data_IF_370931601226
#
_entry.id   IF_370931601226
#
_cell.length_a   1.000
_cell.length_b   1.000
_cell.length_c   1.000
_cell.angle_alpha   90.00
_cell.angle_beta   90.00
_cell.angle_gamma   90.00
#
_symmetry.space_group_name_H-M   'P 1'
#
loop_
_entity.id
_entity.type
_entity.pdbx_description
1 polymer ?
#
# COMPACT_ATOMS: atom_id res chain seq x y z
N UNK A 1 -2.68 -15.52 19.80
CA UNK A 1 -2.03 -14.92 18.29
C UNK A 1 -3.04 -13.74 17.66
N UNK A 2 -2.96 -12.47 17.81
CA UNK A 2 -2.92 -11.38 17.63
C UNK A 2 -2.72 -11.07 15.88
N UNK A 3 -3.86 -10.00 15.45
CA UNK A 3 -3.37 -9.65 13.88
C UNK A 3 -2.45 -9.10 14.13
N UNK A 4 -1.21 -9.48 13.25
CA UNK A 4 -0.58 -8.40 12.88
C UNK A 4 -0.84 -7.17 11.93
N UNK A 5 -0.97 -5.76 12.55
CA UNK A 5 -1.58 -5.25 11.89
C UNK A 5 -0.61 -4.97 10.48
N UNK A 6 -1.55 -4.60 9.58
CA UNK A 6 -0.26 -3.93 8.55
C UNK A 6 1.03 -3.15 8.73
N UNK A 7 0.71 -2.17 9.45
CA UNK A 7 1.00 -1.31 10.24
C UNK A 7 3.08 -1.62 10.49
N UNK A 8 2.43 -2.66 11.13
CA UNK A 8 4.00 -3.35 12.01
C UNK A 8 4.67 -4.19 10.64
N UNK A 9 4.11 -5.11 10.02
CA UNK A 9 4.55 -5.73 9.25
C UNK A 9 5.28 -5.14 8.17
N UNK A 10 4.95 -3.84 7.48
CA UNK A 10 5.27 -3.43 6.16
C UNK A 10 5.98 -2.17 6.56
N UNK A 11 5.80 -1.47 7.71
CA UNK A 11 6.49 -0.10 7.40
C UNK A 11 7.59 -0.46 8.77
N UNK A 12 8.65 -0.78 9.17
CA UNK A 12 9.60 -0.25 9.93
C UNK A 12 9.88 0.86 10.15
N UNK A 13 9.17 1.82 9.74
CA UNK A 13 9.92 3.41 10.13
C UNK A 13 8.39 3.86 10.30
N UNK A 14 8.06 4.34 11.29
CA UNK A 14 7.12 5.68 11.88
C UNK A 14 6.26 6.27 11.01
N UNK A 15 5.94 5.64 9.90
CA UNK A 15 5.37 6.62 9.01
C UNK A 15 3.51 5.60 8.77
N UNK A 16 2.63 7.13 9.12
CA UNK A 16 1.66 6.20 8.91
C UNK A 16 1.10 5.88 7.48
N UNK A 17 0.76 4.51 7.61
CA UNK A 17 0.35 4.32 5.90
C UNK A 17 -1.14 4.56 5.74
N UNK A 18 -1.26 5.11 4.21
CA UNK A 18 -2.37 5.71 3.39
C UNK A 18 -2.53 4.40 3.68
N UNK A 19 -4.36 3.95 3.19
CA UNK A 19 -4.92 3.17 2.61
C UNK A 19 -5.86 3.73 1.44
N UNK A 20 -5.51 3.86 0.29
CA UNK A 20 -6.77 4.50 -0.76
C UNK A 20 -7.59 3.54 -0.59
N UNK A 21 -9.55 3.82 -0.61
CA UNK A 21 -10.52 3.28 -1.01
C UNK A 21 -11.61 3.68 -2.14
N UNK A 22 -10.60 4.83 -2.44
CA UNK A 22 -11.43 5.50 -3.58
C UNK A 22 -10.43 6.08 -4.63
N UNK A 23 -10.84 6.25 -5.69
CA UNK A 23 -9.91 6.75 -6.91
C UNK A 23 -9.48 7.67 -6.86
N UNK A 24 -10.18 8.58 -6.07
CA UNK A 24 -9.59 10.27 -5.94
C UNK A 24 -8.56 9.90 -4.04
N UNK A 25 -8.94 9.31 -3.50
CA UNK A 25 -7.59 8.71 -2.95
C UNK A 25 -6.22 8.13 -3.44
N UNK A 26 -6.29 7.44 -4.04
CA UNK A 26 -5.59 6.64 -4.70
C UNK A 26 -4.63 8.09 -5.61
N UNK A 27 -5.24 8.65 -6.25
CA UNK A 27 -4.49 9.84 -6.84
C UNK A 27 -4.24 9.89 -5.74
N UNK A 28 -4.53 11.39 -4.68
CA UNK A 28 -4.01 11.92 -4.00
C UNK A 28 -2.60 11.25 -3.33
N UNK A 29 -2.74 10.02 -3.22
CA UNK A 29 -1.63 9.35 -2.77
C UNK A 29 -0.44 8.97 -3.82
N UNK A 30 -0.70 8.52 -5.04
CA UNK A 30 0.24 9.54 -6.28
C UNK A 30 1.20 10.43 -6.15
N UNK A 31 -0.34 11.28 -6.22
CA UNK A 31 0.52 12.45 -5.93
C UNK A 31 1.27 13.62 -5.11
N UNK A 32 0.76 13.07 -3.86
CA UNK A 32 2.30 12.90 -2.16
C UNK A 32 3.01 12.17 -2.67
N UNK A 33 3.28 10.82 -3.15
CA UNK A 33 4.32 10.07 -3.40
C UNK A 33 5.13 11.01 -4.38
N UNK A 34 5.10 12.09 -5.42
CA UNK A 34 5.56 12.90 -6.10
C UNK A 34 6.90 11.61 -7.02
N UNK A 35 6.24 10.52 -7.65
CA UNK A 35 6.84 9.57 -8.42
C UNK A 35 8.07 8.87 -7.68
N UNK A 36 7.50 8.84 -6.24
CA UNK A 36 8.14 7.56 -5.37
C UNK A 36 7.47 6.96 -5.20
N UNK A 37 8.47 5.38 -5.15
CA UNK A 37 7.34 4.13 -4.35
C UNK A 37 6.79 4.45 -3.23
N UNK A 38 5.74 4.08 -2.75
CA UNK A 38 5.83 4.00 -1.06
C UNK A 38 4.88 3.44 -0.64
N UNK A 39 5.05 3.17 0.48
CA UNK A 39 4.33 1.99 1.16
C UNK A 39 3.25 2.54 1.67
N UNK A 40 1.91 1.58 1.46
CA UNK A 40 0.01 1.17 1.50
C UNK A 40 -0.08 0.69 2.70
N UNK A 41 -0.69 0.57 3.36
CA UNK A 41 -1.51 0.13 4.52
C UNK A 41 -2.12 -1.52 4.48
N UNK A 42 -1.47 -1.70 3.48
CA UNK A 42 -2.36 -3.59 2.86
C UNK A 42 -1.04 -4.47 3.39
N UNK A 43 -1.49 -5.58 3.56
CA UNK A 43 -1.04 -6.65 3.89
C UNK A 43 -1.46 -7.93 3.63
N UNK A 44 -1.37 -9.08 2.71
CA UNK A 44 -1.83 -9.94 2.92
C UNK A 44 -1.05 -11.77 3.33
N UNK A 45 -0.45 -11.32 4.63
CA UNK A 45 0.81 -11.97 5.26
C UNK A 45 -0.10 -13.42 6.31
N UNK A 46 -1.33 -13.13 6.53
CA UNK A 46 -2.15 -14.00 6.89
C UNK A 46 -2.93 -14.83 6.43
N UNK A 47 -2.89 -14.34 5.20
CA UNK A 47 -3.58 -15.22 4.21
C UNK A 47 -3.52 -14.78 2.52
N UNK A 48 -2.71 -15.72 2.03
CA UNK A 48 -1.82 -14.95 0.26
C UNK A 48 -3.33 -14.89 -0.14
N UNK A 49 -2.94 -13.22 -0.44
CA UNK A 49 -3.64 -13.38 -2.03
C UNK A 49 -5.45 -12.61 -1.72
N UNK A 50 -5.19 -12.61 -0.02
CA UNK A 50 -6.75 -11.63 1.07
C UNK A 50 -5.50 -10.71 1.67
N UNK A 51 -5.38 -9.52 0.72
CA UNK A 51 -5.21 -8.56 1.57
C UNK A 51 -6.28 -7.65 2.38
N UNK A 52 -5.14 -7.71 3.77
CA UNK A 52 -6.03 -6.58 4.55
C UNK A 52 -5.61 -5.29 5.19
N UNK A 53 -6.10 -4.43 5.49
CA UNK A 53 -5.98 -3.03 5.38
C UNK A 53 -5.56 -2.43 7.01
N UNK A 54 -4.34 -1.56 7.23
CA UNK A 54 -4.31 -1.19 8.36
C UNK A 54 -5.06 -0.21 9.14
N UNK A 55 -6.40 0.55 8.45
CA UNK A 55 -6.82 1.34 9.09
C UNK A 55 -7.97 1.14 9.83
N UNK A 56 -8.37 -0.23 10.14
CA UNK A 56 -9.57 -0.68 10.83
C UNK A 56 -10.24 -0.27 9.90
N UNK A 57 -11.35 0.03 8.88
CA UNK A 57 -12.13 0.28 8.44
C UNK A 57 -12.98 -1.07 8.09
N UNK A 58 -12.46 -1.94 8.09
CA UNK A 58 -12.69 -3.62 7.39
C UNK A 58 -12.49 -3.70 5.85
N UNK A 59 -12.83 -4.62 5.30
CA UNK A 59 -12.66 -5.42 3.94
C UNK A 59 -12.16 -4.43 2.80
N UNK A 60 -11.06 -4.68 1.79
CA UNK A 60 -10.97 -4.02 0.93
C UNK A 60 -12.13 -3.88 -0.56
N UNK A 61 -13.13 -3.14 -0.26
CA UNK A 61 -13.87 -3.30 -1.56
C UNK A 61 -13.11 -3.25 -2.97
N UNK A 62 -12.22 -2.33 -2.87
CA UNK A 62 -11.78 -1.54 -4.37
C UNK A 62 -10.40 -1.74 -4.08
N UNK A 63 -9.50 -2.32 -4.98
CA UNK A 63 -8.09 -1.83 -4.93
C UNK A 63 -7.56 -1.56 -6.18
N UNK A 64 -6.42 -0.65 -6.37
CA UNK A 64 -5.60 -0.29 -7.39
C UNK A 64 -4.56 -0.92 -7.99
N UNK A 65 -4.27 -1.93 -8.36
CA UNK A 65 -3.28 -3.10 -8.63
C UNK A 65 -2.60 -2.64 -9.68
N UNK A 66 -1.51 -1.76 -9.90
CA UNK A 66 -0.60 -2.12 -11.54
C UNK A 66 -0.87 -3.36 -11.91
N UNK A 67 -0.51 -3.33 -13.58
CA UNK A 67 -0.59 -4.23 -14.24
C UNK A 67 -0.58 -5.64 -13.95
N UNK A 68 0.67 -5.51 -13.57
CA UNK A 68 0.95 -7.28 -12.81
C UNK A 68 1.21 -7.55 -11.53
N UNK A 69 0.18 -6.55 -11.00
CA UNK A 69 0.62 -7.19 -9.29
C UNK A 69 -1.72 -7.09 -8.74
N UNK A 70 -1.68 -7.78 -7.98
CA UNK A 70 -0.45 -8.71 -6.85
C UNK A 70 0.05 -10.14 -8.13
N UNK A 71 1.37 -9.85 -7.83
CA UNK A 71 2.01 -11.24 -8.33
C UNK A 71 2.99 -12.11 -7.42
N UNK A 72 2.75 -11.95 -6.26
CA UNK A 72 3.98 -12.67 -4.94
C UNK A 72 5.02 -13.13 -5.80
N UNK A 73 5.59 -12.41 -6.45
CA UNK A 73 7.11 -12.87 -6.97
C UNK A 73 7.82 -13.69 -5.55
N UNK A 74 8.35 -14.68 -6.22
CA UNK A 74 8.96 -15.65 -5.49
C UNK A 74 8.30 -16.13 -4.17
N UNK A 75 6.79 -15.95 -3.70
CA UNK A 75 6.00 -16.18 -2.37
C UNK A 75 6.48 -15.72 -1.53
N UNK A 76 6.57 -14.87 -1.10
CA UNK A 76 7.59 -13.61 -0.42
C UNK A 76 6.79 -12.37 -0.42
N UNK A 77 6.26 -11.61 -1.46
CA UNK A 77 5.85 -10.32 -1.37
C UNK A 77 4.30 -10.44 -0.58
N UNK A 78 4.14 -9.53 0.43
CA UNK A 78 2.91 -9.67 1.33
C UNK A 78 2.82 -8.27 1.49
N UNK A 79 3.35 -7.09 1.26
CA UNK A 79 3.10 -5.78 1.47
C UNK A 79 2.51 -5.26 0.49
N UNK A 80 1.75 -3.90 0.15
CA UNK A 80 1.54 -2.97 -0.71
C UNK A 80 2.28 -1.55 -0.43
N UNK A 81 2.55 -1.53 -1.80
CA UNK A 81 3.43 -0.22 -2.25
C UNK A 81 2.96 0.61 -3.71
N UNK A 82 2.74 1.99 -3.31
CA UNK A 82 2.70 2.69 -4.90
C UNK A 82 3.48 2.39 -5.36
N UNK A 83 3.45 1.93 -6.64
CA UNK A 83 4.53 1.80 -7.71
C UNK A 83 4.43 2.62 -8.56
N UNK A 84 5.62 3.58 -8.95
CA UNK A 84 5.89 4.10 -10.46
C UNK A 84 6.85 3.52 -10.95
N UNK A 85 6.53 2.69 -12.34
CA UNK A 85 7.40 2.55 -13.48
C UNK A 85 7.94 3.44 -14.30
N UNK A 86 9.11 3.45 -13.89
CA UNK A 86 10.29 4.53 -14.11
C UNK A 86 10.89 4.16 -15.94
N UNK A 87 10.80 2.97 -16.13
CA UNK A 87 10.64 2.43 -17.59
C UNK A 87 9.88 3.06 -18.28
N UNK A 88 8.24 3.38 -18.46
CA UNK A 88 7.46 4.01 -18.68
C UNK A 88 6.65 2.63 -19.72
N UNK A 89 7.03 1.80 -19.63
CA UNK A 89 6.49 0.77 -20.43
C UNK A 89 4.98 0.62 -20.06
N UNK A 90 4.77 0.78 -18.65
CA UNK A 90 3.19 1.09 -18.19
C UNK A 90 2.55 1.75 -18.05
N UNK A 91 1.18 2.25 -18.58
CA UNK A 91 0.42 3.59 -18.83
C UNK A 91 0.31 4.28 -17.33
N UNK A 92 -0.08 3.78 -16.00
CA UNK A 92 -0.48 4.13 -15.09
C UNK A 92 0.49 3.86 -13.90
N UNK A 93 0.73 4.17 -12.71
CA UNK A 93 0.84 3.62 -11.21
C UNK A 93 -0.13 3.45 -10.99
N UNK A 94 0.29 2.14 -10.12
CA UNK A 94 -0.42 1.57 -9.06
C UNK A 94 -0.31 0.80 -7.90
N UNK A 95 -0.61 0.20 -7.66
CA UNK A 95 -0.11 -0.93 -6.25
C UNK A 95 0.27 -2.10 -6.70
N UNK A 96 1.86 -1.97 -6.33
CA UNK A 96 2.06 -2.94 -6.58
C UNK A 96 2.59 -4.47 -5.04
N UNK A 97 2.55 -5.81 -4.89
CA UNK A 97 3.04 -6.27 -3.71
C UNK A 97 4.36 -6.42 -3.79
N UNK A 98 4.66 -6.44 -2.65
CA UNK A 98 6.32 -6.38 -2.17
C UNK A 98 6.87 -6.96 -1.24
N UNK A 99 8.41 -7.59 -1.15
CA UNK A 99 8.59 -7.98 0.06
C UNK A 99 8.84 -6.78 1.58
N UNK A 100 8.69 -7.32 2.22
CA UNK A 100 8.48 -6.10 3.38
C UNK A 100 10.21 -5.68 3.42
N UNK A 101 10.76 -4.22 3.61
CA UNK A 101 11.74 -3.95 3.38
C UNK A 101 12.38 -2.84 2.37
N UNK A 102 11.88 -2.92 1.39
CA UNK A 102 11.61 -2.36 0.11
C UNK A 102 10.67 -1.35 -0.20
N UNK A 103 11.01 -0.27 0.31
CA UNK A 103 10.59 1.09 -0.02
C UNK A 103 10.51 2.31 0.91
N UNK A 104 9.65 3.63 0.88
CA UNK A 104 9.69 4.92 1.60
C UNK A 104 8.83 4.61 1.79
N UNK A 105 7.91 4.89 3.23
CA UNK A 105 6.68 5.43 3.92
C UNK A 105 6.23 6.93 3.45
N UNK A 106 5.02 6.62 2.42
CA UNK A 106 4.54 7.70 2.40
C UNK A 106 3.26 8.65 3.50
N UNK A 107 3.82 9.53 4.02
CA UNK A 107 2.89 10.19 5.46
C UNK A 107 2.03 10.64 4.75
N UNK A 108 0.71 10.49 5.21
CA UNK A 108 -0.85 10.94 5.01
C UNK A 108 -0.28 12.21 6.34
N UNK A 109 -0.65 14.12 6.00
CA UNK A 109 -0.95 14.59 6.58
C UNK A 109 -2.28 14.40 7.53
N UNK A 110 -2.54 13.96 8.48
CA UNK A 110 -3.63 13.89 9.02
C UNK A 110 -4.59 14.75 9.42
N UNK A 111 -5.55 14.77 8.56
CA UNK A 111 -6.45 16.26 9.21
C UNK A 111 -7.12 15.48 10.79
N UNK A 112 -6.83 16.18 11.43
CA UNK A 112 -7.89 15.33 13.03
C UNK A 112 -8.94 15.88 13.15
N UNK A 113 -9.85 15.11 13.54
CA UNK A 113 -11.24 15.77 13.41
C UNK A 113 -11.07 16.99 14.03
N UNK A 114 -11.69 18.25 13.51
CA UNK A 114 -11.80 19.02 14.05
C UNK A 114 -12.32 18.82 16.00
N UNK A 115 -12.32 19.48 16.89
CA UNK A 115 -12.87 19.13 18.29
C UNK A 115 -13.87 20.57 18.16
#
# INVERSE_FOLDING_TARGET
>A
MGPQRAETSCADQGAFLVVPRTAEQNQCALELAAGTNAWIGVTDRVTEGVFVAADGLGPLETTFWDYYSPNNNGGVQHCGELYFDYTRQYPDPGWNDVRGGEGVGVRAHGHAPAS
#
